data_IF_036280800922
#
_entry.id   IF_036280800922
#
_cell.length_a   1.000
_cell.length_b   1.000
_cell.length_c   1.000
_cell.angle_alpha   90.00
_cell.angle_beta   90.00
_cell.angle_gamma   90.00
#
_symmetry.space_group_name_H-M   'P 1'
#
loop_
_entity.id
_entity.type
_entity.pdbx_description
1 polymer ?
#
# COMPACT_ATOMS: atom_id res chain seq x y z
N UNK A 1 -3.07 -14.71 -5.96
CA UNK A 1 -2.97 -13.75 -6.67
C UNK A 1 -2.51 -12.43 -6.13
N UNK A 2 -3.17 -11.78 -5.39
CA UNK A 2 -2.57 -11.13 -3.93
C UNK A 2 -1.97 -11.21 -3.08
N UNK A 3 -0.51 -12.40 -2.64
CA UNK A 3 -0.16 -12.25 -1.89
C UNK A 3 2.14 -12.36 -2.78
N UNK A 4 2.11 -11.27 -3.11
CA UNK A 4 2.94 -10.92 -4.21
C UNK A 4 3.93 -10.57 -2.01
N UNK A 5 4.75 -10.81 -1.94
CA UNK A 5 5.75 -10.43 -0.54
C UNK A 5 6.90 -9.16 -1.25
N UNK A 6 6.96 -8.59 -0.32
CA UNK A 6 8.22 -7.15 -0.22
C UNK A 6 9.49 -8.03 -1.06
N UNK A 7 10.60 -8.24 -1.56
CA UNK A 7 11.69 -7.98 -2.51
C UNK A 7 11.01 -8.99 -3.52
N UNK A 8 9.98 -9.24 -4.05
CA UNK A 8 9.86 -10.36 -4.94
C UNK A 8 10.04 -9.22 -6.54
N UNK A 9 10.68 -9.43 -7.50
CA UNK A 9 10.45 -8.34 -8.52
C UNK A 9 9.45 -9.05 -9.66
N UNK A 10 8.23 -9.44 -9.05
CA UNK A 10 7.07 -9.46 -9.59
C UNK A 10 6.16 -8.25 -8.72
N UNK A 11 6.73 -8.26 -8.08
CA UNK A 11 6.10 -7.12 -6.63
C UNK A 11 6.17 -5.79 -7.43
N UNK A 12 7.12 -5.16 -8.21
CA UNK A 12 7.60 -3.81 -8.43
C UNK A 12 6.82 -4.11 -9.86
N UNK A 13 6.74 -4.97 -10.39
CA UNK A 13 6.02 -5.20 -11.91
C UNK A 13 5.00 -5.13 -12.08
N UNK A 14 3.93 -5.75 -11.14
CA UNK A 14 3.12 -5.96 -10.75
C UNK A 14 2.13 -4.41 -10.35
N UNK A 15 2.98 -3.59 -9.55
CA UNK A 15 3.03 -2.12 -9.25
C UNK A 15 2.63 -1.51 -10.24
N UNK A 16 3.51 -1.63 -10.92
CA UNK A 16 3.70 -0.91 -12.27
C UNK A 16 2.81 -0.99 -13.16
N UNK A 17 2.62 -2.10 -13.00
CA UNK A 17 0.93 -2.47 -14.06
C UNK A 17 -0.13 -1.88 -13.42
N UNK A 18 -0.26 -1.50 -11.94
CA UNK A 18 -1.72 -1.54 -11.32
C UNK A 18 -1.79 0.23 -11.11
N UNK A 19 -0.78 0.59 -11.09
CA UNK A 19 -0.65 2.20 -11.17
C UNK A 19 -0.06 2.88 -12.29
N UNK A 20 -0.63 3.09 -13.73
CA UNK A 20 -0.41 4.03 -14.49
C UNK A 20 -0.67 5.27 -14.22
N UNK A 21 0.90 6.05 -14.84
CA UNK A 21 1.26 7.60 -14.61
C UNK A 21 2.36 8.04 -13.69
N UNK A 22 3.26 6.75 -13.31
CA UNK A 22 4.56 7.04 -12.32
C UNK A 22 5.60 7.71 -14.07
N UNK A 23 5.89 8.67 -13.93
CA UNK A 23 6.96 8.98 -14.42
C UNK A 23 8.53 8.08 -14.25
N UNK A 24 8.64 6.99 -14.42
CA UNK A 24 9.60 6.06 -14.66
C UNK A 24 10.97 6.11 -15.26
N UNK A 25 10.98 7.88 -15.52
CA UNK A 25 12.30 8.59 -15.68
C UNK A 25 12.94 8.83 -13.87
N UNK A 26 12.48 8.78 -13.34
CA UNK A 26 12.54 8.74 -11.97
C UNK A 26 13.09 7.37 -11.63
N UNK A 27 13.32 7.06 -10.01
CA UNK A 27 13.87 6.27 -9.71
C UNK A 27 12.65 5.59 -8.49
N UNK A 28 11.89 4.72 -8.45
CA UNK A 28 11.28 3.99 -7.74
C UNK A 28 11.31 2.85 -6.91
N UNK A 29 11.13 2.69 -5.44
CA UNK A 29 11.20 1.35 -4.91
C UNK A 29 9.90 0.99 -4.35
N UNK A 30 9.28 -0.16 -4.19
CA UNK A 30 8.41 -0.92 -3.31
C UNK A 30 8.90 -0.28 -2.16
N UNK A 31 7.95 0.27 -1.34
CA UNK A 31 8.37 0.53 -0.02
C UNK A 31 6.67 0.22 0.94
N UNK A 32 7.04 0.57 2.30
CA UNK A 32 5.46 0.06 3.17
C UNK A 32 4.69 0.67 3.81
N UNK A 33 3.49 1.06 3.59
CA UNK A 33 2.43 2.12 3.59
C UNK A 33 2.78 2.08 5.09
N UNK A 34 2.41 1.61 5.85
CA UNK A 34 2.58 1.25 7.33
C UNK A 34 3.99 0.68 7.11
N UNK A 35 5.53 1.59 7.91
CA UNK A 35 6.11 0.93 7.97
C UNK A 35 6.47 -0.48 8.67
N UNK A 36 7.08 -1.33 8.17
CA UNK A 36 7.34 -2.81 8.98
C UNK A 36 7.83 -2.41 10.35
N UNK A 37 8.24 -2.19 10.76
CA UNK A 37 9.40 -1.91 12.18
C UNK A 37 8.00 -1.40 13.03
N UNK A 38 6.88 -1.11 12.46
CA UNK A 38 6.16 -0.56 13.43
C UNK A 38 5.20 -2.29 14.22
N UNK A 39 5.45 -3.12 13.17
CA UNK A 39 4.96 -4.93 13.22
C UNK A 39 5.27 -5.72 14.29
N UNK A 40 5.79 -5.44 15.59
CA UNK A 40 6.41 -6.63 16.22
C UNK A 40 5.72 -6.23 17.74
N UNK A 41 5.77 -7.87 17.78
CA UNK A 41 5.09 -8.41 19.35
C UNK A 41 4.44 -7.21 19.91
N UNK A 42 5.68 -6.54 20.31
CA UNK A 42 5.83 -5.54 22.26
C UNK A 42 5.13 -4.57 21.32
N UNK A 43 5.41 -4.02 19.76
CA UNK A 43 4.85 -2.19 19.51
C UNK A 43 2.80 -3.05 19.53
N UNK A 44 2.67 -4.16 18.82
CA UNK A 44 1.37 -4.10 18.58
C UNK A 44 0.71 -4.58 19.98
N UNK A 45 1.05 -5.30 20.85
CA UNK A 45 0.66 -5.74 22.34
C UNK A 45 0.49 -4.23 22.80
N UNK A 46 1.14 -3.08 23.06
CA UNK A 46 1.39 -2.10 23.71
C UNK A 46 -0.26 -1.03 22.90
N UNK A 47 -0.30 -1.54 21.79
CA UNK A 47 -1.54 -0.64 20.77
C UNK A 47 -3.15 -1.34 21.27
N UNK A 48 -2.66 -2.56 22.00
CA UNK A 48 -4.44 -3.50 22.70
C UNK A 48 -4.59 -4.31 21.34
N UNK A 49 -3.64 -5.03 20.64
CA UNK A 49 -3.85 -6.31 19.39
C UNK A 49 -3.87 -7.14 20.19
N UNK A 50 -4.82 -8.19 20.88
CA UNK A 50 -5.13 -9.31 21.33
C UNK A 50 -3.58 -10.29 20.35
N UNK A 51 -2.97 -11.06 21.07
CA UNK A 51 -2.12 -12.53 21.02
C UNK A 51 -2.48 -13.16 20.09
N UNK A 52 -3.88 -13.66 19.72
CA UNK A 52 -4.27 -14.55 19.00
C UNK A 52 -3.93 -13.46 17.23
N UNK A 53 -4.19 -12.22 17.38
CA UNK A 53 -4.38 -11.50 16.20
C UNK A 53 -2.50 -11.23 16.18
N UNK A 54 -1.51 -11.44 16.26
CA UNK A 54 -0.19 -10.61 15.97
C UNK A 54 0.58 -11.13 15.01
N UNK A 55 0.34 -12.75 14.66
CA UNK A 55 0.94 -13.40 13.63
C UNK A 55 0.42 -12.96 12.31
N UNK A 56 -1.05 -12.35 12.38
CA UNK A 56 -2.02 -11.95 11.12
C UNK A 56 -1.07 -10.26 10.73
N UNK A 57 -1.56 -9.96 11.40
CA UNK A 57 -0.42 -8.02 11.57
C UNK A 57 0.68 -8.25 10.87
N UNK A 58 1.52 -9.24 11.28
CA UNK A 58 2.92 -9.22 10.96
C UNK A 58 3.17 -9.89 9.98
N UNK A 59 2.44 -10.58 9.46
CA UNK A 59 2.27 -11.13 8.32
C UNK A 59 1.90 -10.11 7.02
N UNK A 60 0.65 -9.86 7.11
CA UNK A 60 -0.22 -9.04 6.31
C UNK A 60 0.49 -7.61 6.44
N UNK A 61 1.24 -7.14 7.25
CA UNK A 61 2.44 -5.99 6.93
C UNK A 61 3.51 -6.54 6.27
N UNK A 62 3.98 -7.45 5.16
CA UNK A 62 4.83 -7.83 4.33
C UNK A 62 3.97 -7.94 2.71
N UNK A 63 3.10 -7.55 2.87
CA UNK A 63 1.86 -8.36 1.97
C UNK A 63 1.69 -7.10 0.83
N UNK A 64 1.87 -7.53 -0.60
CA UNK A 64 1.01 -6.27 -1.85
C UNK A 64 0.46 -5.09 -1.31
N UNK A 65 -1.03 -5.36 -0.25
CA UNK A 65 -2.02 -3.86 0.32
C UNK A 65 -1.14 -3.19 1.31
N UNK A 66 -0.32 -3.42 2.05
CA UNK A 66 0.61 -2.57 2.35
C UNK A 66 2.03 -2.20 1.68
N UNK A 67 1.94 -2.82 0.52
CA UNK A 67 3.09 -1.89 -0.36
C UNK A 67 2.82 -1.11 -1.53
N UNK A 68 3.64 -0.26 -1.60
CA UNK A 68 3.35 1.14 -2.67
C UNK A 68 4.59 1.15 -3.15
N UNK A 69 4.72 1.82 -4.84
CA UNK A 69 5.67 2.55 -5.09
C UNK A 69 6.14 3.85 -4.93
N UNK A 70 7.55 4.13 -4.33
CA UNK A 70 7.81 5.63 -3.84
C UNK A 70 9.07 6.10 -4.00
N UNK A 71 8.95 7.22 -4.33
CA UNK A 71 10.35 7.58 -5.16
C UNK A 71 11.52 7.64 -4.21
N UNK A 72 12.45 7.29 -4.80
CA UNK A 72 14.20 6.85 -3.57
C UNK A 72 14.15 8.11 -2.62
N UNK A 73 13.88 8.87 -3.12
CA UNK A 73 14.20 10.62 -2.25
C UNK A 73 13.39 10.68 -0.95
N UNK A 74 12.23 10.01 -1.34
CA UNK A 74 11.45 10.52 -0.18
C UNK A 74 11.17 9.14 0.84
N UNK A 75 11.80 8.06 0.45
CA UNK A 75 11.41 6.89 1.23
C UNK A 75 12.59 7.05 2.58
N UNK A 76 13.66 7.70 2.79
CA UNK A 76 14.72 7.33 3.87
C UNK A 76 14.00 8.94 5.15
N UNK A 77 12.82 9.87 4.68
CA UNK A 77 12.51 10.86 5.37
C UNK A 77 11.12 10.07 6.39
N UNK A 78 10.60 9.08 5.93
CA UNK A 78 9.54 8.05 5.69
C UNK A 78 9.33 7.20 7.45
N UNK A 79 10.51 6.62 7.06
CA UNK A 79 11.14 5.41 8.14
C UNK A 79 10.67 5.72 9.75
N UNK A 80 10.19 5.19 10.20
CA UNK A 80 9.63 5.42 11.13
C UNK A 80 7.92 6.24 11.77
N UNK A 81 7.50 6.98 10.88
CA UNK A 81 6.29 7.72 11.42
C UNK A 81 5.06 6.58 10.50
N UNK A 82 3.82 6.83 11.28
CA UNK A 82 2.65 6.39 11.22
C UNK A 82 2.54 6.85 9.62
N UNK A 83 1.24 6.40 8.43
CA UNK A 83 1.40 6.85 7.19
C UNK A 83 0.53 8.26 7.20
N UNK A 84 -0.38 8.02 8.18
CA UNK A 84 -1.07 9.29 8.29
C UNK A 84 -0.38 10.59 8.63
N UNK A 85 0.06 10.58 9.49
CA UNK A 85 0.95 11.89 9.82
C UNK A 85 2.08 12.42 8.49
N UNK A 86 2.54 10.93 8.13
CA UNK A 86 3.63 11.44 7.08
C UNK A 86 3.00 11.86 5.85
N UNK A 87 1.59 11.19 5.39
CA UNK A 87 0.65 12.09 4.67
C UNK A 87 -0.02 13.25 4.28
N UNK A 88 -0.50 13.55 6.07
CA UNK A 88 -0.54 14.47 6.12
C UNK A 88 0.55 15.94 5.81
N UNK A 89 1.96 15.54 6.53
CA UNK A 89 3.58 16.58 6.11
C UNK A 89 3.17 16.67 4.58
N UNK A 90 3.79 15.73 3.65
CA UNK A 90 3.78 15.96 2.50
C UNK A 90 2.81 16.39 1.93
N UNK A 91 1.35 16.17 2.03
CA UNK A 91 0.34 17.03 1.42
C UNK A 91 -0.61 17.58 2.35
N UNK A 92 0.06 18.57 2.80
CA UNK A 92 -1.11 19.50 4.18
C UNK A 92 -2.36 20.14 3.43
N UNK A 93 -2.62 20.47 1.89
CA UNK A 93 -3.93 20.39 1.86
C UNK A 93 -4.49 19.48 1.40
N UNK A 94 -5.72 18.87 1.65
CA UNK A 94 -6.94 17.79 2.36
C UNK A 94 -6.58 17.31 0.61
N UNK A 95 -7.30 18.25 0.23
CA UNK A 95 -7.91 17.48 -1.34
C UNK A 95 -6.88 16.75 -2.15
N UNK A 96 -5.38 17.76 -2.22
CA UNK A 96 -4.44 17.26 -3.03
C UNK A 96 -3.90 15.24 -2.14
N UNK A 97 -4.00 15.86 -1.41
CA UNK A 97 -3.68 14.45 -0.50
C UNK A 97 -4.93 13.30 -0.51
N UNK A 98 -5.95 13.76 -0.26
CA UNK A 98 -7.21 12.57 -0.80
C UNK A 98 -7.01 12.50 -2.64
N UNK A 99 -6.73 12.93 -3.66
CA UNK A 99 -6.43 13.04 -4.50
C UNK A 99 -5.11 12.19 -4.55
N UNK A 100 -4.02 12.19 -4.13
CA UNK A 100 -2.57 11.41 -3.99
C UNK A 100 -3.26 10.28 -3.59
N UNK A 101 -3.86 9.87 -2.52
CA UNK A 101 -3.71 8.35 -1.47
C UNK A 101 -4.85 7.83 -2.58
N UNK A 102 -5.83 8.41 -3.51
CA UNK A 102 -6.90 7.40 -4.44
C UNK A 102 -5.75 7.07 -5.74
N UNK A 103 -4.95 7.82 -5.90
CA UNK A 103 -4.21 7.08 -7.00
C UNK A 103 -3.74 6.32 -6.86
N UNK A 104 -3.41 6.24 -5.50
CA UNK A 104 -2.44 4.78 -4.70
C UNK A 104 -3.20 4.08 -4.46
N UNK A 105 -4.59 3.44 -4.97
CA UNK A 105 -5.60 2.55 -3.85
C UNK A 105 -5.69 2.64 -2.89
N UNK A 106 -5.66 3.73 -2.08
CA UNK A 106 -5.88 4.25 -0.56
C UNK A 106 -6.95 4.81 -0.35
N UNK A 107 -8.50 3.77 0.26
CA UNK A 107 -9.71 4.94 0.32
C UNK A 107 -9.51 5.15 1.50
N UNK A 108 -9.12 5.04 2.46
CA UNK A 108 -9.16 5.18 3.91
C UNK A 108 -7.53 4.90 4.67
N UNK A 109 -7.16 5.53 5.39
CA UNK A 109 -5.87 5.69 5.93
C UNK A 109 -6.08 5.93 7.53
N UNK A 110 -6.28 4.49 8.35
CA UNK A 110 -6.49 4.90 9.79
C UNK A 110 -5.30 5.29 10.60
N UNK A 111 -5.63 6.44 11.66
CA UNK A 111 -4.60 6.78 12.39
C UNK A 111 -3.99 5.79 13.56
N UNK A 112 -4.75 4.89 13.72
CA UNK A 112 -4.34 3.74 14.34
C UNK A 112 -3.79 2.79 14.24
N UNK A 113 -2.92 1.96 14.73
CA UNK A 113 -2.14 0.66 13.99
C UNK A 113 -3.13 -0.79 14.24
N UNK A 114 -3.73 -0.24 15.32
CA UNK A 114 -5.07 -1.61 15.57
C UNK A 114 -6.09 -1.50 14.38
N UNK A 115 -6.03 -1.02 13.43
CA UNK A 115 -6.86 -0.60 12.70
C UNK A 115 -6.49 -1.24 11.33
N UNK A 116 -4.93 -1.33 10.99
CA UNK A 116 -4.52 -1.89 10.43
C UNK A 116 -4.97 -2.54 9.41
N UNK A 117 -5.80 -3.84 9.71
CA UNK A 117 -6.33 -4.70 8.87
C UNK A 117 -7.55 -4.65 8.16
N UNK A 118 -8.58 -3.39 8.78
CA UNK A 118 -9.38 -2.59 8.01
C UNK A 118 -8.81 -2.14 6.81
N UNK A 119 -7.99 -1.10 6.47
CA UNK A 119 -7.06 -0.61 5.59
C UNK A 119 -6.48 -2.05 4.80
N UNK A 120 -5.72 -2.90 5.31
CA UNK A 120 -5.32 -3.90 4.87
C UNK A 120 -6.25 -4.70 3.55
N UNK A 121 -7.58 -5.23 4.49
CA UNK A 121 -8.81 -5.32 3.41
C UNK A 121 -9.16 -4.40 2.13
N UNK A 122 -9.64 -3.26 2.44
CA UNK A 122 -9.46 -2.18 1.58
C UNK A 122 -9.07 -2.26 0.87
N UNK A 123 -8.05 -2.28 0.31
CA UNK A 123 -6.74 -1.72 -0.39
C UNK A 123 -6.99 -3.07 -1.30
N UNK A 124 -6.64 -4.45 -0.28
CA UNK A 124 -6.58 -5.85 -0.99
C UNK A 124 -7.88 -5.93 -1.92
N UNK A 125 -8.46 -5.29 -1.46
CA UNK A 125 -10.16 -5.38 -2.86
C UNK A 125 -9.90 -4.93 -3.79
N UNK A 126 -9.79 -3.44 -3.63
CA UNK A 126 -9.66 -2.94 -4.72
C UNK A 126 -8.45 -2.85 -5.63
N UNK A 127 -6.93 -3.47 -5.13
CA UNK A 127 -5.79 -3.76 -5.63
C UNK A 127 -6.66 -4.71 -6.41
N UNK A 128 -7.45 -6.27 -6.11
CA UNK A 128 -7.55 -7.48 -6.59
C UNK A 128 -8.73 -6.95 -8.13
N UNK A 129 -9.63 -5.92 -7.81
CA UNK A 129 -10.09 -5.02 -8.73
C UNK A 129 -9.24 -4.87 -9.88
N UNK A 130 -8.64 -4.13 -9.47
CA UNK A 130 -7.22 -3.56 -10.31
C UNK A 130 -6.61 -4.67 -11.50
N UNK A 131 -5.99 -5.69 -10.57
CA UNK A 131 -5.45 -6.82 -11.05
C UNK A 131 -6.19 -7.31 -12.48
N UNK A 132 -7.49 -7.95 -11.62
CA UNK A 132 -8.74 -8.36 -12.60
C UNK A 132 -9.31 -7.55 -13.92
N UNK A 133 -9.23 -6.41 -14.04
CA UNK A 133 -8.86 -5.76 -14.61
C UNK A 133 -8.05 -5.27 -15.69
N UNK A 134 -6.76 -5.61 -15.37
CA UNK A 134 -5.44 -5.63 -15.83
C UNK A 134 -5.28 -6.44 -16.49
N UNK A 135 -5.62 -7.88 -16.16
CA UNK A 135 -5.57 -9.25 -16.59
C UNK A 135 -6.46 -9.77 -17.55
N UNK A 136 -7.69 -8.91 -17.60
CA UNK A 136 -8.80 -9.49 -18.71
C UNK A 136 -7.83 -8.77 -20.41
N UNK A 137 -7.97 -9.93 -20.77
CA UNK A 137 -7.66 -9.71 -22.32
C UNK A 137 -8.72 -8.29 -23.15
N UNK A 138 -7.92 -7.52 -23.89
CA UNK A 138 -9.01 -6.46 -24.49
C UNK A 138 -9.79 -7.35 -25.40
N UNK A 139 -11.19 -7.13 -25.19
CA UNK A 139 -12.22 -8.48 -25.62
C UNK A 139 -12.59 -7.26 -26.92
N UNK A 140 -12.02 -7.55 -28.10
CA UNK A 140 -13.21 -7.84 -29.52
C UNK A 140 -13.48 -5.95 -29.52
N UNK A 141 -12.65 -5.64 -30.75
CA UNK A 141 -13.83 -4.48 -31.52
C UNK A 141 -14.11 -5.69 -32.84
N UNK A 142 -15.82 -5.72 -32.17
CA UNK A 142 -16.51 -6.36 -32.65
C UNK A 142 -16.96 -5.19 -33.85
N UNK A 143 -15.99 -5.24 -35.05
CA UNK A 143 -16.15 -4.47 -36.18
C UNK A 143 -17.80 -5.33 -36.83
N UNK A 144 -18.52 -4.43 -36.90
CA UNK A 144 -19.64 -4.28 -37.95
C UNK A 144 -19.32 -3.59 -39.21
#
# INVERSE_FOLDING_TARGET
LAQLDYGNPRTFALLTLLFPGFDFSRHFHVDHIYPKGLFTRNKLAKVGVPAEQLDELIEASNKLPNLQLLEGTINNQKRQKMPHEWYAQQWPDVNARQAHLQSQAITSLPEQLNQFMDFYRERQETLLARIRTALQPANSVETE
#
